data_IF_669855451598
#
_entry.id   IF_669855451598
#
_cell.length_a   1.000
_cell.length_b   1.000
_cell.length_c   1.000
_cell.angle_alpha   90.00
_cell.angle_beta   90.00
_cell.angle_gamma   90.00
#
_symmetry.space_group_name_H-M   'P 1'
#
loop_
_entity.id
_entity.type
_entity.pdbx_description
1 polymer ?
#
# COMPACT_ATOMS: atom_id res chain seq x y z
N UNK A 1 -1.63 24.08 31.00
CA UNK A 1 -2.55 24.33 30.11
C UNK A 1 -1.47 24.42 28.84
N UNK A 2 -1.33 23.43 28.68
CA UNK A 2 -2.09 22.50 27.23
C UNK A 2 -2.75 23.51 26.28
N UNK A 3 -2.39 23.40 25.29
CA UNK A 3 -2.05 22.33 24.13
C UNK A 3 -1.16 22.79 22.60
N UNK A 4 -0.34 21.48 22.14
CA UNK A 4 0.21 21.47 21.23
C UNK A 4 -0.40 20.84 20.14
N UNK A 5 -1.21 22.50 18.94
CA UNK A 5 -1.73 21.85 17.97
C UNK A 5 -1.01 21.58 16.92
N UNK A 6 -0.99 19.56 16.79
CA UNK A 6 -0.57 18.94 15.81
C UNK A 6 -1.20 19.19 14.22
N UNK A 7 -0.72 20.31 13.40
CA UNK A 7 -1.42 20.60 12.51
C UNK A 7 -0.98 19.32 11.08
N UNK A 8 -1.76 18.66 11.40
CA UNK A 8 -1.79 17.61 10.11
C UNK A 8 -1.94 18.40 8.85
N UNK A 9 -0.81 18.75 8.31
CA UNK A 9 -0.92 19.65 6.95
C UNK A 9 -1.81 18.28 6.10
N UNK A 10 -2.69 18.34 5.65
CA UNK A 10 -3.43 18.05 4.28
C UNK A 10 -2.90 18.47 3.13
N UNK A 11 -2.32 17.47 2.33
CA UNK A 11 -1.51 17.53 1.23
C UNK A 11 -2.34 18.47 0.31
N UNK A 12 -1.84 19.27 -1.03
CA UNK A 12 -2.48 19.88 -1.55
C UNK A 12 -3.01 18.89 -3.12
N UNK A 13 -4.51 19.15 -3.59
CA UNK A 13 -5.05 18.07 -4.79
C UNK A 13 -4.45 17.75 -5.46
N UNK A 14 -3.24 18.29 -6.07
CA UNK A 14 -1.92 18.26 -7.14
C UNK A 14 -1.01 17.19 -6.73
N UNK A 15 -0.96 17.17 -5.21
CA UNK A 15 0.01 16.07 -4.63
C UNK A 15 -0.07 14.66 -5.66
N UNK A 16 0.91 13.74 -6.36
CA UNK A 16 0.44 12.30 -6.48
C UNK A 16 0.38 11.69 -4.86
N UNK A 17 0.07 10.52 -5.14
CA UNK A 17 -0.25 9.36 -4.09
C UNK A 17 0.97 9.72 -3.17
N UNK A 18 0.13 9.74 -1.63
CA UNK A 18 1.02 10.04 -0.49
C UNK A 18 1.85 8.33 -0.56
N UNK A 19 3.11 8.44 -0.75
CA UNK A 19 4.42 6.74 -1.12
C UNK A 19 5.04 6.92 0.46
N UNK A 20 4.38 5.55 0.31
CA UNK A 20 5.37 4.99 1.73
C UNK A 20 6.02 3.62 1.39
N UNK A 21 7.12 3.31 1.67
CA UNK A 21 8.00 2.03 1.49
C UNK A 21 8.21 1.16 2.70
N UNK A 22 7.88 -0.40 2.66
CA UNK A 22 7.53 -1.28 3.57
C UNK A 22 8.70 -2.39 3.20
N UNK A 23 8.71 -2.42 2.12
CA UNK A 23 10.23 -3.12 1.98
C UNK A 23 11.10 -2.25 0.63
N UNK A 24 12.41 -2.23 0.98
CA UNK A 24 13.51 -1.88 0.15
C UNK A 24 14.12 -2.78 -0.92
N UNK A 25 13.53 -3.74 -0.88
CA UNK A 25 13.36 -4.58 -2.10
C UNK A 25 11.67 -4.94 -2.70
N UNK A 26 11.19 -4.03 -2.42
CA UNK A 26 9.32 -4.23 -2.81
C UNK A 26 9.65 -4.72 -4.78
N UNK A 27 9.04 -5.25 -4.54
CA UNK A 27 8.81 -5.39 -5.74
C UNK A 27 7.53 -5.88 -6.34
N UNK A 28 6.31 -4.84 -5.49
CA UNK A 28 5.01 -5.08 -5.81
C UNK A 28 4.49 -3.31 -5.17
N UNK A 29 3.85 -2.42 -6.05
CA UNK A 29 2.96 -0.92 -5.62
C UNK A 29 1.75 -1.63 -5.98
N UNK A 30 1.01 -0.83 -4.16
CA UNK A 30 -0.24 -0.96 -4.00
C UNK A 30 -0.80 0.20 -3.97
N UNK A 31 -1.93 0.60 -4.97
CA UNK A 31 -2.03 2.05 -5.18
C UNK A 31 -3.76 1.68 -4.22
N UNK A 32 -3.66 2.58 -3.22
CA UNK A 32 -5.02 1.89 -2.27
C UNK A 32 -5.81 3.39 -2.27
N UNK A 33 -7.32 2.89 -2.40
CA UNK A 33 -8.01 4.60 -2.20
C UNK A 33 -8.17 5.39 -3.61
N UNK A 34 -9.04 5.91 -3.72
CA UNK A 34 -9.15 7.44 -4.67
C UNK A 34 -8.60 8.70 -4.43
N UNK A 35 -8.22 9.22 -5.31
CA UNK A 35 -7.59 10.59 -5.51
C UNK A 35 -8.76 11.49 -4.57
N UNK A 36 -8.71 12.28 -3.39
CA UNK A 36 -6.89 12.76 -3.36
C UNK A 36 -6.76 11.95 -2.14
N UNK A 37 -7.09 11.06 -1.72
CA UNK A 37 -6.42 10.56 -0.32
C UNK A 37 -5.81 9.21 -0.82
N UNK A 38 -4.98 9.23 -2.12
CA UNK A 38 -4.88 7.48 -2.85
C UNK A 38 -3.43 7.97 -2.19
N UNK A 39 -3.48 6.25 -1.64
CA UNK A 39 -1.78 5.96 -0.81
C UNK A 39 -0.90 4.83 -2.06
N UNK A 40 0.58 5.39 -2.40
CA UNK A 40 1.06 4.39 -2.80
C UNK A 40 2.39 3.33 -1.95
N UNK A 41 2.07 2.31 -1.73
CA UNK A 41 2.47 1.14 -0.75
C UNK A 41 3.47 0.52 -1.75
N UNK A 42 5.09 0.56 -1.21
CA UNK A 42 6.05 -0.26 -2.33
C UNK A 42 6.21 -1.77 -0.65
N UNK A 43 5.67 -3.08 -1.75
CA UNK A 43 5.74 -4.00 -0.53
C UNK A 43 6.64 -5.27 -1.05
N UNK A 44 6.80 -6.11 -0.43
CA UNK A 44 7.06 -7.37 -1.36
C UNK A 44 6.40 -8.44 -1.06
N UNK A 45 6.46 -8.63 -2.39
CA UNK A 45 5.15 -9.65 -3.39
C UNK A 45 5.18 -11.02 -1.73
N UNK A 46 6.15 -11.68 -2.28
CA UNK A 46 6.28 -12.55 -1.55
C UNK A 46 6.29 -13.19 0.33
N UNK A 47 6.23 -11.73 0.91
CA UNK A 47 5.61 -11.27 2.32
C UNK A 47 3.97 -11.49 2.13
N UNK A 48 3.73 -10.78 1.57
CA UNK A 48 2.23 -10.62 1.20
C UNK A 48 1.59 -11.51 0.93
N UNK A 49 2.37 -12.77 0.02
CA UNK A 49 1.57 -14.19 -0.67
C UNK A 49 1.68 -15.21 0.94
N UNK A 50 2.56 -15.21 1.53
CA UNK A 50 2.95 -15.78 3.09
C UNK A 50 2.01 -15.78 3.95
N UNK A 51 1.30 -14.19 4.07
CA UNK A 51 0.65 -13.82 4.82
C UNK A 51 -0.84 -13.93 5.01
N UNK A 52 -1.45 -14.15 3.84
CA UNK A 52 -2.62 -13.69 3.28
C UNK A 52 -2.97 -14.96 2.02
N UNK A 53 -3.54 -15.36 2.44
CA UNK A 53 -4.18 -16.52 1.15
C UNK A 53 -5.10 -15.64 -0.10
N UNK A 54 -5.93 -14.20 1.13
CA UNK A 54 -6.80 -13.53 -0.10
C UNK A 54 -5.62 -12.95 -1.22
N UNK A 55 -4.61 -12.29 -0.44
CA UNK A 55 -3.02 -11.55 -1.47
C UNK A 55 -2.75 -12.91 -2.22
N UNK A 56 -2.49 -14.13 -2.05
CA UNK A 56 -1.88 -15.31 -2.62
C UNK A 56 -2.82 -15.23 -4.02
N UNK A 57 -4.35 -15.41 -3.43
CA UNK A 57 -4.92 -15.84 -4.89
C UNK A 57 -5.16 -14.45 -5.60
N UNK A 58 -5.01 -13.43 -4.81
CA UNK A 58 -5.25 -12.46 -5.82
C UNK A 58 -3.90 -12.01 -6.70
N UNK A 59 -2.55 -12.40 -6.34
CA UNK A 59 -1.21 -11.85 -6.95
C UNK A 59 -1.08 -13.15 -8.28
N UNK A 60 -1.19 -14.35 -7.73
CA UNK A 60 -1.21 -15.21 -8.33
C UNK A 60 -2.05 -16.00 -9.38
N UNK A 61 -3.00 -15.88 -8.71
CA UNK A 61 -4.40 -16.04 -10.02
C UNK A 61 -4.52 -15.79 -10.88
N UNK A 62 -5.86 -16.14 -12.13
CA UNK A 62 -5.82 -15.70 -13.15
C UNK A 62 -6.19 -13.97 -13.55
N UNK A 63 -6.29 -13.30 -12.55
CA UNK A 63 -6.77 -11.94 -12.54
C UNK A 63 -5.44 -10.63 -12.58
N UNK A 64 -6.13 -9.44 -13.33
CA UNK A 64 -5.00 -8.32 -13.65
C UNK A 64 -4.55 -7.93 -12.99
N UNK A 65 -4.43 -8.38 -11.46
CA UNK A 65 -3.61 -7.99 -10.70
C UNK A 65 -2.28 -9.14 -10.25
N UNK A 66 -2.26 -9.91 -11.22
CA UNK A 66 -0.71 -11.19 -11.55
C UNK A 66 0.00 -10.17 -11.69
N UNK A 67 1.65 -10.58 -11.43
CA UNK A 67 2.33 -9.98 -11.57
C UNK A 67 2.77 -10.00 -13.11
N UNK A 68 2.67 -8.74 -13.95
CA UNK A 68 3.03 -8.58 -15.02
C UNK A 68 4.90 -9.16 -15.50
N UNK A 69 4.43 -9.73 -16.92
CA UNK A 69 5.98 -10.19 -17.50
C UNK A 69 7.33 -9.19 -17.82
N UNK A 70 6.74 -7.88 -17.71
CA UNK A 70 7.52 -6.95 -18.04
C UNK A 70 7.07 -5.25 -17.00
N UNK A 71 7.51 -4.94 -16.75
CA UNK A 71 7.26 -3.45 -15.95
C UNK A 71 6.88 -3.23 -14.80
N UNK A 72 6.58 -2.23 -14.11
CA UNK A 72 6.46 -2.09 -12.90
C UNK A 72 4.80 -3.02 -12.59
N UNK A 73 4.82 -3.56 -11.24
CA UNK A 73 3.85 -4.63 -11.23
C UNK A 73 3.12 -3.48 -9.86
N UNK A 74 2.00 -2.78 -10.36
CA UNK A 74 0.65 -1.81 -9.61
C UNK A 74 -0.06 -2.89 -9.50
N UNK A 75 -1.03 -3.09 -8.82
CA UNK A 75 -2.15 -3.56 -7.95
C UNK A 75 -2.94 -2.24 -7.49
N UNK A 76 -4.02 -2.01 -8.26
CA UNK A 76 -5.22 -0.79 -7.46
C UNK A 76 -6.52 -1.25 -6.41
N UNK A 77 -6.39 -0.76 -5.72
CA UNK A 77 -7.05 -1.09 -4.72
C UNK A 77 -8.40 0.23 -3.88
N UNK A 78 -8.82 0.93 -5.14
CA UNK A 78 -9.50 1.91 -5.13
C UNK A 78 -10.86 1.93 -4.12
N UNK A 79 -11.44 0.31 -3.57
CA UNK A 79 -12.46 0.10 -2.62
C UNK A 79 -11.89 -0.06 -1.42
N UNK A 80 -10.31 -0.31 -0.93
CA UNK A 80 -9.98 -0.50 0.12
C UNK A 80 -9.10 0.54 0.91
N UNK A 81 -9.76 1.20 2.28
CA UNK A 81 -9.05 2.00 2.84
C UNK A 81 -7.50 2.12 3.07
N UNK A 82 -6.75 3.01 3.02
CA UNK A 82 -5.12 3.71 2.92
C UNK A 82 -4.98 3.42 4.43
N UNK A 83 -5.65 3.91 5.63
CA UNK A 83 -4.87 3.64 6.99
C UNK A 83 -5.12 2.76 7.11
N UNK A 84 -6.49 1.45 6.93
CA UNK A 84 -6.50 0.36 7.38
C UNK A 84 -5.56 -0.72 6.61
N UNK A 85 -5.73 -0.15 5.51
CA UNK A 85 -4.07 -1.28 5.15
C UNK A 85 -2.72 -0.98 5.04
N UNK A 86 -2.42 -0.10 5.45
CA UNK A 86 -1.21 0.20 5.98
C UNK A 86 -0.86 -0.39 7.26
N UNK A 87 -1.94 -0.52 8.13
CA UNK A 87 -1.68 -1.35 9.54
C UNK A 87 -1.57 -3.01 9.26
N UNK A 88 -2.68 -3.45 8.49
CA UNK A 88 -1.77 -4.47 8.02
C UNK A 88 -0.17 -4.83 7.48
N UNK A 89 -0.25 -3.94 6.55
CA UNK A 89 0.55 -3.95 5.79
C UNK A 89 2.06 -3.86 6.62
N UNK A 90 2.26 -3.47 7.86
CA UNK A 90 2.91 -2.99 8.94
C UNK A 90 3.16 -4.32 9.58
N UNK A 91 2.35 -4.88 10.27
CA UNK A 91 1.89 -6.01 11.04
C UNK A 91 2.68 -7.59 10.13
N UNK A 92 2.51 -7.40 8.90
CA UNK A 92 2.74 -8.62 7.68
C UNK A 92 4.13 -8.21 7.23
N UNK A 93 4.74 -7.04 7.18
CA UNK A 93 6.07 -6.96 7.41
C UNK A 93 6.89 -6.74 8.78
N UNK A 94 6.65 -6.88 9.75
CA UNK A 94 7.05 -6.68 11.17
C UNK A 94 7.51 -5.22 11.37
N UNK A 95 6.92 -3.90 10.70
CA UNK A 95 7.83 -3.06 10.74
C UNK A 95 6.94 -2.11 11.78
N UNK A 96 7.32 -2.50 13.12
CA UNK A 96 6.58 -1.71 14.24
C UNK A 96 7.41 -0.40 15.02
N UNK A 97 8.20 0.73 13.91
CA UNK A 97 8.47 1.52 14.33
C UNK A 97 7.82 2.89 14.25
#
# INVERSE_FOLDING_TARGET
MAETDSSEATPPADAGPIYKAFDDRGDLQLLVGVAPDQYKFIVCSRTLLRASSVFNTMLNGPWTEKQLVSGDWVVELPDDDPISLRRVLTLTHGRFR
#
